data_IF_630904589107
#
_entry.id   IF_630904589107
#
_cell.length_a   1.000
_cell.length_b   1.000
_cell.length_c   1.000
_cell.angle_alpha   90.00
_cell.angle_beta   90.00
_cell.angle_gamma   90.00
#
_symmetry.space_group_name_H-M   'P 1'
#
loop_
_entity.id
_entity.type
_entity.pdbx_description
1 polymer ?
#
# COMPACT_ATOMS: atom_id res chain seq x y z
N UNK A 1 12.36 31.75 -13.98
CA UNK A 1 11.34 30.24 -14.05
C UNK A 1 10.62 29.83 -12.96
N UNK A 2 9.54 30.43 -13.14
CA UNK A 2 8.11 29.35 -12.30
C UNK A 2 8.43 28.07 -11.72
N UNK A 3 8.81 27.23 -10.96
CA UNK A 3 8.61 25.99 -10.73
C UNK A 3 7.44 25.72 -10.70
N UNK A 4 7.45 24.54 -11.72
CA UNK A 4 6.32 23.94 -12.20
C UNK A 4 5.52 23.21 -10.77
N UNK A 5 4.22 24.15 -10.89
CA UNK A 5 3.05 23.76 -10.14
C UNK A 5 2.93 21.73 -9.69
N UNK A 6 3.31 21.20 -10.85
CA UNK A 6 2.78 19.82 -10.65
C UNK A 6 3.85 19.07 -9.94
N UNK A 7 4.99 19.61 -10.15
CA UNK A 7 6.25 18.90 -9.47
C UNK A 7 6.24 19.31 -7.71
N UNK A 8 5.76 20.38 -7.43
CA UNK A 8 5.87 20.75 -6.43
C UNK A 8 4.71 19.72 -5.58
N UNK A 9 3.42 19.55 -6.10
CA UNK A 9 2.47 18.81 -5.74
C UNK A 9 3.00 17.48 -5.96
N UNK A 10 3.54 16.95 -6.48
CA UNK A 10 4.37 15.15 -6.05
C UNK A 10 4.70 15.57 -5.46
N UNK A 11 5.84 16.45 -5.21
CA UNK A 11 6.89 16.44 -4.14
C UNK A 11 6.41 16.38 -2.70
N UNK A 12 5.31 17.26 -2.63
CA UNK A 12 4.44 17.27 -1.25
C UNK A 12 4.12 15.90 -0.88
N UNK A 13 3.40 15.48 -1.94
CA UNK A 13 2.71 14.50 -1.60
C UNK A 13 3.48 12.90 -1.01
N UNK A 14 4.51 12.96 -1.84
CA UNK A 14 5.64 11.70 -2.38
C UNK A 14 6.33 12.03 -0.59
N UNK A 15 6.39 13.17 0.05
CA UNK A 15 7.22 13.20 1.14
C UNK A 15 6.00 12.81 2.40
N UNK A 16 4.66 13.19 2.09
CA UNK A 16 3.85 12.62 3.15
C UNK A 16 3.74 10.74 2.89
N UNK A 17 3.57 10.65 1.78
CA UNK A 17 3.52 8.80 1.69
C UNK A 17 4.65 8.67 2.02
N UNK A 18 6.19 8.77 2.12
CA UNK A 18 7.26 8.39 2.87
C UNK A 18 7.23 8.12 4.07
N UNK A 19 6.42 9.23 4.40
CA UNK A 19 6.65 9.62 6.16
C UNK A 19 5.47 8.80 6.77
N UNK A 20 4.11 8.72 6.53
CA UNK A 20 3.13 8.17 7.25
C UNK A 20 3.63 6.69 7.21
N UNK A 21 3.30 6.17 8.71
CA UNK A 21 3.31 5.04 8.86
C UNK A 21 2.26 3.90 7.80
N UNK A 22 2.69 2.81 7.56
CA UNK A 22 1.77 1.73 6.92
C UNK A 22 1.07 1.32 8.50
N UNK A 23 -0.61 0.83 7.84
CA UNK A 23 -1.59 0.49 8.73
C UNK A 23 -1.16 -0.82 9.28
N UNK A 24 -0.28 -1.39 7.92
CA UNK A 24 -0.44 -3.14 8.27
C UNK A 24 1.01 -3.15 9.42
N UNK A 25 2.16 -2.12 9.19
CA UNK A 25 3.34 -2.56 9.70
C UNK A 25 4.13 -1.79 10.88
N UNK A 26 3.11 -0.63 10.86
CA UNK A 26 3.63 0.62 11.99
C UNK A 26 4.48 1.47 11.30
N UNK A 27 5.63 0.88 10.58
CA UNK A 27 6.58 1.71 9.77
C UNK A 27 6.32 2.62 8.56
N UNK A 28 7.13 3.45 8.28
CA UNK A 28 6.71 4.24 7.42
C UNK A 28 8.01 3.68 6.02
N UNK A 29 7.26 3.96 4.52
CA UNK A 29 8.24 3.44 3.54
C UNK A 29 9.41 4.09 3.74
N UNK A 30 9.98 5.18 4.37
CA UNK A 30 11.29 6.06 4.93
C UNK A 30 11.57 4.70 5.69
N UNK A 31 10.61 4.70 6.54
CA UNK A 31 11.82 3.79 7.85
C UNK A 31 12.36 2.78 7.24
N UNK A 32 11.26 2.09 6.48
CA UNK A 32 11.63 0.53 5.70
C UNK A 32 13.10 0.82 5.34
N UNK A 33 13.22 1.74 4.01
CA UNK A 33 14.22 2.16 3.13
C UNK A 33 15.51 2.76 4.33
N UNK A 34 15.96 3.31 5.04
CA UNK A 34 16.80 3.91 5.51
C UNK A 34 16.79 3.44 6.90
N UNK A 35 16.14 2.17 7.13
CA UNK A 35 16.48 1.74 8.93
C UNK A 35 16.65 2.81 9.92
N UNK A 36 16.30 3.74 9.59
CA UNK A 36 15.65 5.04 10.55
C UNK A 36 14.55 5.91 10.45
N UNK A 37 14.50 6.35 11.76
CA UNK A 37 13.25 7.82 10.85
C UNK A 37 13.42 8.83 10.81
N UNK A 38 13.66 9.47 9.80
CA UNK A 38 13.70 10.11 9.22
C UNK A 38 13.25 11.31 10.07
N UNK A 39 13.33 12.47 10.72
CA UNK A 39 13.14 13.77 11.43
C UNK A 39 12.29 14.61 10.31
N UNK A 40 10.73 14.83 10.20
CA UNK A 40 10.60 15.68 9.86
C UNK A 40 9.85 17.33 10.47
N UNK A 41 9.47 18.35 9.84
CA UNK A 41 9.19 19.61 10.70
C UNK A 41 8.19 19.39 12.27
N UNK A 42 7.39 17.89 11.58
CA UNK A 42 5.95 17.37 12.43
C UNK A 42 6.82 16.52 13.86
N UNK A 43 7.82 16.15 13.51
CA UNK A 43 8.73 15.54 14.43
C UNK A 43 9.43 16.52 15.78
N UNK A 44 9.56 18.18 15.15
CA UNK A 44 9.56 18.91 15.69
C UNK A 44 8.87 19.78 16.66
N UNK A 45 7.89 19.63 16.43
CA UNK A 45 6.45 19.97 17.15
C UNK A 45 6.65 19.74 18.93
N UNK A 46 6.58 21.21 19.36
CA UNK A 46 6.99 20.60 21.27
C UNK A 46 5.26 20.00 21.49
N UNK A 47 5.51 19.25 22.11
CA UNK A 47 4.33 17.78 22.72
C UNK A 47 3.41 18.55 23.54
N UNK A 48 3.47 19.94 23.68
CA UNK A 48 2.46 20.34 24.51
C UNK A 48 1.24 20.43 23.41
N UNK A 49 1.71 20.05 21.90
CA UNK A 49 0.35 20.47 21.16
C UNK A 49 -0.35 19.39 20.46
N UNK A 50 0.37 18.18 21.36
CA UNK A 50 0.04 16.69 20.86
C UNK A 50 -0.61 15.70 21.93
N UNK A 51 -1.19 16.53 23.05
CA UNK A 51 -1.69 16.06 23.98
C UNK A 51 -3.17 15.13 23.71
N UNK A 52 -3.82 15.90 22.59
CA UNK A 52 -5.25 14.73 22.13
C UNK A 52 -4.98 13.93 21.05
N UNK A 53 -3.47 13.83 20.54
CA UNK A 53 -3.02 12.37 18.83
C UNK A 53 -3.22 10.91 19.88
N UNK A 54 -2.28 11.02 21.28
CA UNK A 54 -2.23 9.95 21.93
C UNK A 54 -2.91 8.91 22.08
N UNK A 55 -4.80 8.99 21.80
CA UNK A 55 -5.73 8.39 21.78
C UNK A 55 -5.96 7.26 20.83
N UNK A 56 -5.15 8.49 19.37
CA UNK A 56 -5.63 7.25 17.81
C UNK A 56 -4.76 6.57 17.48
N UNK A 57 -3.63 6.68 18.31
CA UNK A 57 -2.32 5.22 18.25
C UNK A 57 -2.87 3.98 18.82
N UNK A 58 -3.88 3.66 19.94
CA UNK A 58 -4.20 2.94 20.71
C UNK A 58 -5.25 2.13 19.81
N UNK A 59 -5.75 2.39 18.98
CA UNK A 59 -7.35 1.98 18.13
C UNK A 59 -6.71 1.31 16.87
N UNK A 60 -5.53 1.13 16.34
CA UNK A 60 -5.33 0.97 14.99
C UNK A 60 -4.60 -0.57 15.09
N UNK A 61 -4.59 -1.49 16.08
CA UNK A 61 -3.82 -2.64 16.30
C UNK A 61 -5.16 -3.80 15.99
N UNK A 62 -5.81 -3.64 14.81
CA UNK A 62 -7.20 -4.28 14.35
C UNK A 62 -7.32 -4.65 12.96
N UNK A 63 -6.43 -4.86 12.38
CA UNK A 63 -6.49 -5.61 11.06
C UNK A 63 -5.59 -6.32 10.59
N UNK A 64 -4.81 -7.56 11.25
CA UNK A 64 -4.19 -8.59 10.77
C UNK A 64 -4.81 -9.62 10.68
N UNK A 65 -6.16 -9.25 10.95
CA UNK A 65 -7.01 -10.42 10.56
C UNK A 65 -8.36 -10.48 9.56
N UNK A 66 -8.03 -9.98 8.41
CA UNK A 66 -8.50 -10.06 7.03
C UNK A 66 -8.20 -11.10 6.02
N UNK A 67 -7.16 -11.48 5.65
CA UNK A 67 -6.01 -12.04 5.14
C UNK A 67 -6.61 -13.88 5.54
N UNK A 68 -7.08 -14.04 5.82
CA UNK A 68 -7.74 -15.62 5.66
C UNK A 68 -9.19 -15.34 5.19
N UNK A 69 -8.86 -14.63 3.96
CA UNK A 69 -9.79 -15.01 3.21
C UNK A 69 -9.57 -16.84 2.06
N UNK A 70 -10.36 -17.46 2.75
CA UNK A 70 -10.35 -19.18 2.44
C UNK A 70 -10.46 -19.52 0.86
N UNK A 71 -9.52 -20.45 0.78
CA UNK A 71 -9.82 -21.28 -0.12
C UNK A 71 -9.04 -20.32 -1.78
N UNK A 72 -6.97 -20.21 -1.31
CA UNK A 72 -6.17 -20.17 -1.99
C UNK A 72 -6.23 -21.70 -2.69
N UNK A 73 -7.33 -21.65 -4.33
CA UNK A 73 -7.28 -22.73 -4.99
C UNK A 73 -5.76 -23.13 -5.48
N UNK A 74 -5.49 -24.34 -5.75
CA UNK A 74 -3.94 -24.86 -6.30
C UNK A 74 -4.63 -25.67 -7.65
N UNK A 75 -3.74 -25.26 -8.58
CA UNK A 75 -3.65 -26.28 -10.26
C UNK A 75 -2.80 -27.06 -10.00
N UNK A 76 -2.88 -28.09 -11.15
CA UNK A 76 -1.87 -28.87 -11.64
C UNK A 76 -1.87 -29.02 -12.95
N UNK A 77 -1.21 -29.19 -13.25
CA UNK A 77 -0.72 -29.58 -14.63
C UNK A 77 -1.52 -30.14 -15.40
N UNK A 78 -2.31 -29.81 -16.50
CA UNK A 78 -3.16 -30.48 -16.78
C UNK A 78 -4.94 -30.19 -16.85
N UNK A 79 -4.87 -29.07 -15.76
CA UNK A 79 -6.28 -28.54 -14.85
C UNK A 79 -6.97 -27.57 -16.28
N UNK A 80 -7.99 -27.32 -16.38
CA UNK A 80 -8.77 -26.49 -16.86
C UNK A 80 -8.90 -25.23 -16.37
N UNK A 81 -9.05 -24.40 -16.69
CA UNK A 81 -8.37 -22.84 -16.22
C UNK A 81 -9.36 -21.79 -17.25
N UNK A 82 -10.08 -20.55 -16.54
CA UNK A 82 -10.13 -19.55 -17.30
C UNK A 82 -9.40 -19.08 -17.07
N UNK A 83 -9.32 -18.15 -18.10
CA UNK A 83 -8.09 -17.56 -18.30
C UNK A 83 -8.81 -15.80 -18.80
N UNK A 84 -8.62 -14.74 -17.87
CA UNK A 84 -9.10 -13.13 -17.70
C UNK A 84 -8.01 -12.77 -19.03
N UNK A 85 -8.84 -11.96 -19.94
CA UNK A 85 -8.67 -10.99 -21.38
C UNK A 85 -8.48 -9.30 -21.19
N UNK A 86 -7.19 -9.09 -20.89
CA UNK A 86 -7.78 -7.56 -20.38
C UNK A 86 -8.01 -6.77 -22.04
N UNK A 87 -7.38 -6.81 -23.08
CA UNK A 87 -7.53 -6.02 -24.13
C UNK A 87 -8.61 -5.50 -24.21
N UNK A 88 -8.82 -4.12 -24.66
CA UNK A 88 -9.91 -3.41 -25.08
C UNK A 88 -10.37 -4.18 -26.31
N UNK A 89 -11.69 -4.82 -26.55
CA UNK A 89 -11.83 -5.10 -28.00
C UNK A 89 -12.31 -6.70 -28.04
N UNK A 90 -11.44 -7.71 -26.53
CA UNK A 90 -11.91 -8.86 -27.33
C UNK A 90 -13.10 -8.94 -27.14
N UNK A 91 -13.95 -10.46 -27.63
CA UNK A 91 -15.04 -10.69 -28.22
C UNK A 91 -15.58 -11.31 -26.66
N UNK A 92 -14.89 -12.06 -25.62
CA UNK A 92 -14.88 -12.61 -24.84
C UNK A 92 -13.75 -12.27 -24.00
N UNK A 93 -14.42 -12.28 -22.25
CA UNK A 93 -14.09 -11.31 -21.16
C UNK A 93 -12.27 -12.52 -20.68
N UNK A 94 -12.98 -13.91 -20.62
CA UNK A 94 -12.60 -15.25 -20.58
C UNK A 94 -13.17 -16.27 -21.14
N UNK A 95 -11.35 -16.94 -21.41
CA UNK A 95 -11.13 -18.06 -22.67
C UNK A 95 -10.42 -19.39 -21.91
N UNK A 96 -10.85 -19.97 -22.20
CA UNK A 96 -10.62 -21.82 -21.60
C UNK A 96 -9.10 -22.10 -21.77
N UNK A 97 -8.65 -22.32 -21.00
CA UNK A 97 -6.97 -22.84 -21.24
C UNK A 97 -6.59 -24.15 -20.29
N UNK A 98 -5.75 -24.80 -20.40
CA UNK A 98 -4.54 -25.75 -19.63
C UNK A 98 -3.36 -25.36 -18.84
N UNK A 99 -3.62 -25.60 -17.69
CA UNK A 99 -2.00 -25.15 -17.12
C UNK A 99 -1.35 -26.51 -17.66
N UNK A 100 0.08 -25.78 -18.12
CA UNK A 100 1.18 -26.48 -18.52
C UNK A 100 2.29 -26.53 -17.29
N UNK A 101 3.07 -27.70 -17.31
CA UNK A 101 4.26 -27.58 -16.62
C UNK A 101 5.42 -26.55 -16.87
#
# INVERSE_FOLDING_TARGET
MTPDRWRIKISRFLLNYRLTPHSATGLSPAEILLRRRPRSLLDRLHPDSLASTEKVQKEEGINVQAEAHRNTRRFEAGDRVWARIFHTGAPAKWVIGVVQE
#
